data_IF_097919058389
#
_entry.id   IF_097919058389
#
_cell.length_a   1.000
_cell.length_b   1.000
_cell.length_c   1.000
_cell.angle_alpha   90.00
_cell.angle_beta   90.00
_cell.angle_gamma   90.00
#
_symmetry.space_group_name_H-M   'P 1'
#
loop_
_entity.id
_entity.type
_entity.pdbx_description
1 polymer ?
#
# COMPACT_ATOMS: atom_id res chain seq x y z
N UNK A 1 -36.07 -4.84 -32.85
CA UNK A 1 -35.00 -3.94 -31.82
C UNK A 1 -34.05 -4.75 -30.90
N UNK A 2 -33.31 -5.70 -31.43
CA UNK A 2 -32.84 -6.01 -30.37
C UNK A 2 -31.36 -4.55 -29.46
N UNK A 3 -31.28 -4.71 -28.47
CA UNK A 3 -30.80 -3.98 -27.50
C UNK A 3 -29.94 -4.23 -27.64
N UNK A 4 -28.10 -3.86 -27.93
CA UNK A 4 -27.18 -4.56 -27.82
C UNK A 4 -27.16 -4.15 -26.31
N UNK A 5 -27.13 -5.21 -25.01
CA UNK A 5 -26.35 -4.35 -23.87
C UNK A 5 -24.64 -4.90 -23.79
N UNK A 6 -24.26 -3.13 -24.16
CA UNK A 6 -22.56 -3.59 -23.71
C UNK A 6 -22.40 -3.93 -22.58
N UNK A 7 -22.19 -5.22 -22.45
CA UNK A 7 -21.13 -5.80 -20.83
C UNK A 7 -20.06 -4.63 -20.86
N UNK A 8 -20.14 -4.05 -20.10
CA UNK A 8 -19.23 -3.37 -19.51
C UNK A 8 -18.24 -4.23 -18.76
N UNK A 9 -17.49 -5.10 -19.32
CA UNK A 9 -16.68 -6.18 -18.87
C UNK A 9 -15.62 -5.22 -17.90
N UNK A 10 -15.41 -4.80 -16.46
CA UNK A 10 -14.55 -4.48 -15.88
C UNK A 10 -13.32 -5.01 -16.06
N UNK A 11 -12.60 -4.49 -16.58
CA UNK A 11 -11.06 -4.97 -16.94
C UNK A 11 -10.57 -4.46 -15.44
N UNK A 12 -9.55 -5.08 -14.95
CA UNK A 12 -8.36 -4.69 -13.70
C UNK A 12 -7.12 -4.48 -14.44
N UNK A 13 -6.82 -4.26 -15.97
CA UNK A 13 -5.83 -3.76 -16.79
C UNK A 13 -5.94 -1.97 -16.44
N UNK A 14 -5.03 -1.43 -15.92
CA UNK A 14 -4.33 -0.22 -16.06
C UNK A 14 -4.15 0.94 -17.46
N UNK A 15 -4.86 -0.03 -18.26
CA UNK A 15 -5.11 0.61 -19.76
C UNK A 15 -6.58 -0.08 -20.55
N UNK A 16 -7.10 1.19 -21.10
CA UNK A 16 -8.14 0.75 -22.21
C UNK A 16 -7.65 -0.68 -23.29
N UNK A 17 -9.09 -1.25 -23.06
CA UNK A 17 -8.78 -2.26 -24.16
C UNK A 17 -9.21 -2.03 -25.68
N UNK A 18 -9.55 -0.63 -25.59
CA UNK A 18 -9.96 -0.62 -27.05
C UNK A 18 -9.03 -0.33 -28.24
N UNK A 19 -7.83 -1.16 -29.00
CA UNK A 19 -7.19 -1.30 -29.24
C UNK A 19 -7.72 -0.25 -30.98
N UNK A 20 -8.57 -0.30 -31.33
CA UNK A 20 -9.56 0.32 -32.30
C UNK A 20 -9.39 2.10 -32.21
N UNK A 21 -9.18 2.17 -31.49
CA UNK A 21 -9.06 3.88 -30.84
C UNK A 21 -7.72 4.37 -31.73
N UNK A 22 -7.72 5.28 -32.57
CA UNK A 22 -6.48 5.79 -32.54
C UNK A 22 -5.72 6.45 -31.84
N UNK A 23 -6.10 7.22 -30.86
CA UNK A 23 -5.61 7.76 -29.68
C UNK A 23 -6.74 7.95 -28.45
N UNK A 24 -5.97 7.40 -27.29
CA UNK A 24 -6.68 7.89 -25.69
C UNK A 24 -5.93 8.21 -24.98
N UNK A 25 -6.35 9.36 -23.38
CA UNK A 25 -6.14 10.08 -22.57
C UNK A 25 -6.90 9.31 -21.64
N UNK A 26 -6.29 8.52 -21.26
CA UNK A 26 -6.73 7.90 -19.47
C UNK A 26 -6.42 8.65 -18.45
N UNK A 27 -7.28 8.72 -17.24
CA UNK A 27 -6.52 9.10 -15.87
C UNK A 27 -7.39 8.12 -14.72
N UNK A 28 -6.56 7.48 -14.08
CA UNK A 28 -6.70 6.13 -12.70
C UNK A 28 -6.48 6.64 -11.52
N UNK A 29 -7.64 6.03 -10.48
CA UNK A 29 -7.43 6.40 -9.57
C UNK A 29 -7.91 4.75 -8.98
N UNK A 30 -6.36 3.94 -8.28
CA UNK A 30 -6.18 3.15 -7.65
C UNK A 30 -6.12 3.20 -6.32
N UNK A 31 -7.10 2.40 -5.53
CA UNK A 31 -6.85 2.74 -3.65
C UNK A 31 -7.65 1.44 -3.43
N UNK A 32 -6.71 0.91 -2.40
CA UNK A 32 -6.79 0.08 -1.50
C UNK A 32 -6.02 0.00 -0.46
N UNK A 33 -7.08 -0.02 0.84
CA UNK A 33 -6.45 0.07 2.31
C UNK A 33 -7.02 -1.12 2.83
N UNK A 34 -6.55 -1.86 3.92
CA UNK A 34 -7.14 -2.85 4.60
C UNK A 34 -6.15 -2.34 6.04
N UNK A 35 -7.63 -2.68 7.12
CA UNK A 35 -6.59 -3.17 8.56
C UNK A 35 -7.33 -3.89 9.26
N UNK A 36 -6.81 -5.21 9.43
CA UNK A 36 -7.31 -6.11 10.25
C UNK A 36 -7.88 -5.87 11.50
N UNK A 37 -9.60 -6.45 11.66
CA UNK A 37 -10.54 -6.08 12.67
C UNK A 37 -10.52 -4.54 13.01
N UNK A 38 -10.13 -3.88 12.37
CA UNK A 38 -9.90 -2.19 12.52
C UNK A 38 -10.41 -1.67 11.69
N UNK A 39 -11.44 -0.46 11.57
CA UNK A 39 -11.38 0.68 10.68
C UNK A 39 -10.53 1.72 10.36
N UNK A 40 -9.54 1.52 9.07
CA UNK A 40 -8.72 1.92 8.51
C UNK A 40 -8.75 3.23 8.69
N UNK A 41 -9.92 4.65 8.56
CA UNK A 41 -9.97 5.80 9.18
C UNK A 41 -9.74 5.70 10.66
N UNK A 42 -9.82 5.09 11.27
CA UNK A 42 -10.12 5.58 12.94
C UNK A 42 -8.63 5.18 13.09
N UNK A 43 -7.81 4.19 12.73
CA UNK A 43 -6.34 3.50 12.68
C UNK A 43 -5.56 4.59 12.53
N UNK A 44 -5.97 5.01 11.07
CA UNK A 44 -4.67 6.07 10.52
C UNK A 44 -4.96 8.01 11.06
N UNK A 45 -6.05 8.31 11.40
CA UNK A 45 -6.37 9.41 12.14
C UNK A 45 -6.12 9.38 13.71
N UNK A 46 -5.58 8.06 14.33
CA UNK A 46 -6.04 7.83 15.59
C UNK A 46 -7.24 8.35 16.70
N UNK A 47 -8.30 8.14 15.78
CA UNK A 47 -9.77 8.32 16.65
C UNK A 47 -9.82 7.47 18.14
N UNK A 48 -10.63 7.89 18.44
CA UNK A 48 -11.17 6.96 19.86
C UNK A 48 -12.05 5.82 18.97
N UNK A 49 -11.98 4.39 19.63
CA UNK A 49 -12.35 3.29 18.66
C UNK A 49 -12.21 2.34 19.40
N UNK A 50 -12.89 0.97 19.67
CA UNK A 50 -13.29 -0.14 19.81
C UNK A 50 -12.20 -1.10 18.70
N UNK A 51 -11.01 -0.99 18.95
CA UNK A 51 -9.82 -1.72 18.69
C UNK A 51 -9.62 -2.83 18.71
N UNK A 52 -9.58 -3.85 17.93
CA UNK A 52 -9.19 -5.27 18.13
C UNK A 52 -8.17 -5.81 17.82
N UNK A 53 -7.76 -6.67 18.76
CA UNK A 53 -6.17 -7.37 17.97
C UNK A 53 -6.44 -7.48 16.76
N UNK A 54 -4.90 -7.56 15.74
CA UNK A 54 -4.43 -7.91 14.85
C UNK A 54 -3.52 -7.78 14.24
N UNK A 55 -3.14 -7.97 13.35
CA UNK A 55 -2.10 -8.18 12.90
C UNK A 55 -1.15 -7.16 11.69
N UNK A 56 -1.97 -6.81 10.71
CA UNK A 56 -1.75 -6.34 9.32
C UNK A 56 -2.80 -4.85 9.31
N UNK A 57 -1.62 -4.18 8.99
CA UNK A 57 -2.50 -3.18 7.90
C UNK A 57 -1.92 -2.76 6.63
N UNK A 58 -2.63 -2.06 5.65
CA UNK A 58 -1.77 -1.87 4.40
C UNK A 58 -2.70 -0.83 3.74
N UNK A 59 -1.89 0.33 2.95
CA UNK A 59 -2.95 0.65 2.12
C UNK A 59 -1.51 1.11 0.80
N UNK A 60 -2.15 1.28 -0.49
CA UNK A 60 -1.94 1.23 -1.60
C UNK A 60 -2.47 2.05 -2.49
N UNK A 61 -2.10 3.12 -2.53
CA UNK A 61 -2.84 4.09 -3.65
C UNK A 61 -1.76 4.74 -4.37
N UNK A 62 -2.38 4.44 -6.01
CA UNK A 62 -1.91 5.06 -7.32
C UNK A 62 -2.91 5.87 -8.50
N UNK A 63 -2.20 7.40 -8.28
CA UNK A 63 -2.96 7.81 -9.67
C UNK A 63 -2.31 8.10 -10.58
N UNK A 64 -2.95 7.75 -11.87
CA UNK A 64 -2.17 7.51 -13.11
C UNK A 64 -2.58 8.26 -13.88
N UNK A 65 -1.94 9.11 -15.33
CA UNK A 65 -2.46 9.65 -16.33
C UNK A 65 -1.40 8.64 -17.42
N UNK A 66 -2.41 8.65 -18.84
CA UNK A 66 -1.76 7.52 -19.78
C UNK A 66 -2.38 8.09 -21.18
N UNK A 67 -1.09 8.07 -22.16
CA UNK A 67 -1.71 8.16 -22.95
C UNK A 67 -1.44 7.02 -23.76
N UNK A 68 -2.79 6.38 -24.56
CA UNK A 68 -2.23 4.88 -25.37
C UNK A 68 -2.53 5.40 -26.99
N UNK A 69 -1.86 4.45 -27.48
CA UNK A 69 -2.28 4.47 -28.78
C UNK A 69 -1.91 2.89 -29.65
N UNK A 70 -2.50 2.10 -30.24
CA UNK A 70 -2.52 0.96 -31.24
C UNK A 70 -2.09 -0.39 -30.28
N UNK A 71 -2.92 -0.39 -28.55
CA UNK A 71 -2.01 -0.92 -27.77
C UNK A 71 -0.78 -0.62 -27.25
N UNK A 72 -0.16 0.32 -27.12
CA UNK A 72 0.86 0.63 -26.40
C UNK A 72 0.51 1.90 -25.43
N UNK A 73 0.63 1.97 -24.13
CA UNK A 73 0.59 3.42 -23.23
C UNK A 73 1.95 3.93 -23.04
N UNK A 74 1.93 5.00 -22.64
CA UNK A 74 3.08 5.66 -21.42
C UNK A 74 1.98 6.17 -20.62
N UNK A 75 2.60 6.10 -19.35
CA UNK A 75 1.91 6.71 -18.23
C UNK A 75 2.81 6.95 -17.23
N UNK A 76 2.44 8.27 -16.85
CA UNK A 76 3.13 8.79 -15.98
C UNK A 76 2.13 8.40 -14.84
N UNK A 77 2.79 8.10 -13.19
CA UNK A 77 1.80 7.57 -12.53
C UNK A 77 2.82 8.30 -11.04
N UNK A 78 1.88 8.58 -9.77
CA UNK A 78 2.72 8.72 -8.19
C UNK A 78 1.68 7.75 -7.94
N UNK A 79 2.96 7.11 -6.96
CA UNK A 79 1.87 5.70 -5.95
C UNK A 79 2.18 6.18 -4.15
N UNK A 80 1.71 5.53 -3.43
CA UNK A 80 2.00 5.78 -2.17
C UNK A 80 1.26 4.03 -1.32
N UNK A 81 2.36 3.80 -1.04
CA UNK A 81 2.56 2.43 -0.26
C UNK A 81 2.86 2.59 0.77
N UNK A 82 2.24 1.71 1.72
CA UNK A 82 2.63 1.82 3.14
C UNK A 82 1.83 0.32 3.61
N UNK A 83 2.74 -0.66 4.64
CA UNK A 83 2.18 -1.72 5.39
C UNK A 83 3.16 -1.55 6.68
N UNK A 84 1.97 -2.25 7.35
CA UNK A 84 2.19 -2.26 8.90
C UNK A 84 1.72 -3.84 8.86
N UNK A 85 2.65 -4.58 9.97
CA UNK A 85 2.82 -5.74 10.43
C UNK A 85 2.99 -5.67 12.08
N UNK A 86 2.24 -5.79 12.69
CA UNK A 86 2.57 -5.73 14.43
C UNK A 86 2.07 -6.84 15.51
N UNK A 87 2.24 -6.87 16.44
CA UNK A 87 1.48 -7.75 17.47
C UNK A 87 0.17 -7.59 18.19
N UNK A 88 -1.25 -8.38 18.45
CA UNK A 88 -1.71 -8.01 18.92
C UNK A 88 -1.99 -7.58 19.89
N UNK A 89 -0.39 -7.45 21.09
CA UNK A 89 -0.24 -6.66 22.25
C UNK A 89 0.05 -5.13 21.64
N UNK A 90 1.01 -4.54 20.63
CA UNK A 90 1.09 -3.51 19.95
C UNK A 90 -0.44 -3.03 19.78
N UNK A 91 -1.40 -3.82 19.17
CA UNK A 91 -2.36 -2.88 18.95
C UNK A 91 -3.53 -2.89 19.72
N UNK A 92 -3.61 -3.77 20.92
CA UNK A 92 -4.20 -3.36 21.96
C UNK A 92 -3.64 -2.01 23.00
N UNK A 93 -2.36 -2.17 23.44
CA UNK A 93 -1.33 -1.02 24.15
C UNK A 93 -1.87 0.03 23.08
N UNK A 94 -1.91 0.18 21.66
CA UNK A 94 -2.20 1.25 21.42
C UNK A 94 -3.62 1.93 21.33
N UNK A 95 -4.67 0.95 21.15
CA UNK A 95 -6.16 1.31 21.34
C UNK A 95 -6.57 1.69 22.25
N UNK A 96 -5.54 0.95 23.82
CA UNK A 96 -6.03 1.48 24.83
C UNK A 96 -5.68 3.07 25.36
N UNK A 97 -4.17 3.34 24.25
CA UNK A 97 -3.69 4.57 24.96
C UNK A 97 -4.32 5.74 24.03
N UNK A 98 -4.93 5.15 22.80
CA UNK A 98 -5.70 6.32 22.23
C UNK A 98 -6.96 6.70 23.30
N UNK A 99 -7.61 5.14 23.54
CA UNK A 99 -8.82 5.37 24.51
C UNK A 99 -8.83 6.13 25.45
N UNK A 100 -7.41 6.43 25.92
CA UNK A 100 -7.14 6.63 27.06
C UNK A 100 -8.10 5.65 28.38
N UNK A 101 -7.80 4.51 27.79
CA UNK A 101 -8.44 2.76 28.93
C UNK A 101 -7.20 2.67 29.74
N UNK A 102 -7.73 2.64 30.97
CA UNK A 102 -6.64 1.44 31.39
C UNK A 102 -5.78 0.31 31.06
N UNK A 103 -4.40 0.25 31.44
CA UNK A 103 -3.83 -0.56 31.05
C UNK A 103 -3.72 -1.92 32.31
N UNK A 104 -3.94 -3.45 31.98
CA UNK A 104 -3.64 -4.32 32.73
C UNK A 104 -2.29 -3.86 33.95
N UNK A 105 -2.35 -3.42 34.87
CA UNK A 105 -1.09 -3.61 35.38
C UNK A 105 -0.46 -5.13 35.65
N UNK A 106 -1.04 -6.29 35.68
CA UNK A 106 -0.16 -7.44 35.91
C UNK A 106 0.02 -8.27 34.56
N UNK A 107 -0.09 -7.65 33.52
CA UNK A 107 0.55 -7.79 31.75
C UNK A 107 1.83 -6.79 31.67
N UNK A 108 2.89 -7.53 30.82
CA UNK A 108 3.48 -7.53 29.67
C UNK A 108 3.01 -7.25 28.62
N UNK A 109 3.45 -6.48 27.76
CA UNK A 109 2.82 -6.42 26.13
C UNK A 109 4.27 -6.92 25.92
N UNK A 110 3.81 -7.62 24.80
CA UNK A 110 5.18 -7.92 23.85
C UNK A 110 4.76 -7.08 22.57
N UNK A 111 5.76 -6.52 22.20
CA UNK A 111 5.68 -5.44 21.10
C UNK A 111 6.54 -6.08 19.99
N UNK A 112 5.72 -5.89 18.57
CA UNK A 112 6.17 -6.09 17.51
C UNK A 112 5.55 -5.33 16.68
N UNK A 113 6.28 -4.99 16.02
CA UNK A 113 6.31 -3.77 14.54
C UNK A 113 6.97 -3.31 13.66
N UNK A 114 6.54 -4.07 12.74
CA UNK A 114 7.36 -4.34 11.05
C UNK A 114 6.61 -2.60 10.28
N UNK A 115 7.62 -2.03 9.61
CA UNK A 115 7.21 -0.51 8.83
C UNK A 115 7.66 -1.05 7.70
N UNK A 116 7.19 -0.77 6.58
CA UNK A 116 7.62 -0.17 5.48
C UNK A 116 6.72 0.97 4.57
N UNK A 117 7.04 1.42 4.27
CA UNK A 117 6.74 2.60 3.53
C UNK A 117 7.41 3.13 2.21
N UNK A 118 6.78 3.52 1.11
CA UNK A 118 7.35 4.01 0.01
C UNK A 118 6.17 5.18 -0.61
N UNK A 119 6.87 6.45 -1.40
CA UNK A 119 6.49 7.04 -1.89
C UNK A 119 7.14 7.13 -3.11
N UNK A 120 6.90 6.90 -4.61
CA UNK A 120 7.09 6.79 -5.70
C UNK A 120 6.22 7.59 -7.01
N UNK A 121 7.14 7.90 -8.06
CA UNK A 121 6.86 8.75 -9.19
C UNK A 121 7.72 7.90 -10.03
N UNK A 122 6.46 7.95 -11.34
CA UNK A 122 7.41 7.22 -12.01
C UNK A 122 6.73 7.33 -13.31
N UNK A 123 7.24 6.47 -14.89
CA UNK A 123 7.06 6.43 -15.86
C UNK A 123 6.93 4.82 -16.35
N UNK A 124 6.15 4.65 -16.73
CA UNK A 124 5.55 3.18 -17.24
C UNK A 124 5.02 2.60 -18.55
N UNK A 125 5.52 2.48 -19.29
CA UNK A 125 5.47 1.93 -20.52
C UNK A 125 5.09 0.10 -20.59
N UNK A 126 3.60 0.30 -21.49
CA UNK A 126 2.81 -0.65 -21.72
C UNK A 126 2.31 -0.60 -22.93
N UNK A 127 2.49 -2.10 -23.03
CA UNK A 127 1.71 -3.14 -24.44
C UNK A 127 0.85 -4.05 -23.68
N UNK A 128 0.06 -3.80 -24.94
CA UNK A 128 -1.34 -5.00 -24.50
C UNK A 128 -1.63 -5.55 -25.81
N UNK A 129 -1.66 -7.07 -26.16
CA UNK A 129 -2.05 -7.77 -27.08
C UNK A 129 -3.16 -8.29 -27.43
N UNK A 130 -4.19 -8.19 -28.31
CA UNK A 130 -5.25 -8.90 -28.39
C UNK A 130 -5.11 -10.68 -29.18
N UNK A 131 -5.27 -11.36 -28.55
CA UNK A 131 -5.32 -12.89 -29.57
C UNK A 131 -7.05 -13.30 -29.16
N UNK A 132 -7.64 -12.86 -30.07
CA UNK A 132 -9.00 -13.73 -30.11
C UNK A 132 -9.97 -13.60 -28.80
N UNK A 133 -9.88 -13.67 -27.79
CA UNK A 133 -10.39 -13.83 -27.07
C UNK A 133 -9.77 -13.54 -25.64
N UNK A 134 -8.63 -13.51 -25.77
CA UNK A 134 -7.49 -13.18 -24.86
C UNK A 134 -6.73 -11.94 -24.91
N UNK A 135 -6.71 -11.14 -23.85
CA UNK A 135 -5.74 -9.92 -24.11
C UNK A 135 -4.53 -10.11 -23.14
N UNK A 136 -3.55 -10.08 -23.57
CA UNK A 136 -2.03 -9.95 -22.68
C UNK A 136 -1.70 -8.60 -23.01
N UNK A 137 -1.51 -8.18 -21.17
CA UNK A 137 -0.54 -6.87 -20.95
C UNK A 137 0.67 -7.39 -20.89
N UNK A 138 1.69 -6.31 -20.68
CA UNK A 138 2.93 -6.20 -20.09
C UNK A 138 3.49 -4.66 -19.96
N UNK A 139 3.45 -4.53 -19.14
CA UNK A 139 4.33 -3.17 -18.85
C UNK A 139 5.71 -3.21 -18.15
N UNK A 140 6.57 -2.40 -18.14
CA UNK A 140 7.77 -2.04 -17.69
C UNK A 140 7.72 -0.78 -16.83
N UNK A 141 8.08 -0.55 -16.32
CA UNK A 141 8.51 1.22 -15.63
C UNK A 141 9.42 1.30 -14.50
N UNK A 142 9.87 2.96 -14.25
CA UNK A 142 11.14 3.24 -14.10
C UNK A 142 10.55 4.35 -12.87
N UNK A 143 10.83 3.96 -11.85
CA UNK A 143 10.63 4.52 -10.54
C UNK A 143 11.58 5.33 -10.09
N UNK A 144 11.00 6.52 -9.15
CA UNK A 144 11.90 7.85 -7.95
C UNK A 144 11.38 7.83 -6.83
N UNK A 145 11.80 6.87 -6.03
CA UNK A 145 11.28 7.41 -4.84
C UNK A 145 11.96 8.74 -4.41
N UNK A 146 10.73 9.37 -3.40
CA UNK A 146 11.02 10.03 -2.76
C UNK A 146 11.15 10.36 -1.28
N UNK A 147 10.07 9.31 -0.77
CA UNK A 147 10.26 8.94 0.28
C UNK A 147 9.99 7.39 0.97
N UNK A 148 11.31 6.74 1.49
CA UNK A 148 11.25 5.32 2.05
C UNK A 148 11.68 5.22 3.28
N UNK A 149 10.96 4.41 4.18
CA UNK A 149 10.87 3.84 5.32
C UNK A 149 10.80 2.67 5.61
N UNK A 150 11.89 1.37 5.84
CA UNK A 150 11.50 0.75 6.01
C UNK A 150 12.49 -0.01 7.61
N UNK A 151 11.88 -0.93 8.46
CA UNK A 151 12.18 -1.13 9.70
C UNK A 151 11.31 -1.94 10.82
N UNK A 152 11.62 -2.63 11.91
CA UNK A 152 11.27 -3.07 12.46
C UNK A 152 11.21 -2.50 14.08
N UNK A 153 11.07 -2.36 14.96
CA UNK A 153 10.66 -2.38 16.19
C UNK A 153 10.69 -3.83 17.39
N UNK A 154 11.24 -3.96 17.94
CA UNK A 154 10.96 -4.96 18.80
C UNK A 154 10.87 -5.31 20.57
N UNK A 155 10.30 -5.84 21.30
CA UNK A 155 10.54 -5.41 22.49
C UNK A 155 9.32 -5.46 23.58
N UNK A 156 9.18 -4.98 24.60
CA UNK A 156 8.09 -5.16 25.74
C UNK A 156 7.85 -4.26 26.24
N UNK A 157 6.71 -3.91 26.95
CA UNK A 157 6.19 -2.98 28.14
C UNK A 157 5.08 -3.42 28.92
N UNK A 158 5.46 -2.83 30.35
CA UNK A 158 4.67 -3.30 31.45
C UNK A 158 4.04 -1.62 31.85
N UNK A 159 3.14 -1.86 32.97
CA UNK A 159 2.68 -0.91 33.76
C UNK A 159 3.40 -0.84 35.27
N UNK A 160 3.95 -0.11 35.35
CA UNK A 160 5.13 -0.46 36.73
C UNK A 160 4.59 0.69 37.89
N UNK A 161 3.34 1.49 38.06
CA UNK A 161 2.48 2.08 38.56
C UNK A 161 2.62 3.58 37.92
N UNK A 162 1.78 4.40 39.35
CA UNK A 162 1.39 5.91 39.15
C UNK A 162 2.94 6.61 38.97
N UNK A 163 3.27 7.46 37.95
CA UNK A 163 4.52 8.41 38.10
C UNK A 163 3.85 9.46 38.57
N UNK A 164 3.30 9.90 39.74
CA UNK A 164 3.12 11.26 40.60
C UNK A 164 1.75 11.89 39.19
N UNK A 165 0.88 12.44 40.08
CA UNK A 165 -0.12 13.77 39.16
C UNK A 165 -1.35 12.60 38.48
N UNK A 166 -1.52 11.25 38.74
CA UNK A 166 -2.26 10.46 38.14
C UNK A 166 -1.99 9.84 36.75
N UNK A 167 -0.84 10.31 36.41
CA UNK A 167 -0.08 9.62 35.25
C UNK A 167 0.49 8.05 35.27
N UNK A 168 0.01 7.38 34.19
CA UNK A 168 -0.07 5.97 34.49
C UNK A 168 1.85 5.98 33.83
N UNK A 169 2.62 5.04 34.29
CA UNK A 169 4.30 4.78 34.14
C UNK A 169 3.94 3.75 33.34
N UNK A 170 4.73 3.45 32.20
CA UNK A 170 5.11 2.32 32.01
C UNK A 170 6.23 2.29 32.05
N UNK A 171 7.06 1.07 31.94
CA UNK A 171 8.58 0.93 31.43
C UNK A 171 8.59 -0.27 30.49
N UNK A 172 9.67 -0.19 29.93
CA UNK A 172 9.30 -1.44 28.64
C UNK A 172 11.01 -0.84 27.80
N UNK A 173 11.34 -2.12 27.32
CA UNK A 173 12.45 -1.80 26.38
C UNK A 173 12.54 -2.00 24.77
N UNK A 174 12.62 -1.06 23.61
CA UNK A 174 12.58 -1.26 22.37
C UNK A 174 13.72 -0.92 21.65
N UNK A 175 14.00 -2.00 20.84
CA UNK A 175 15.03 -2.45 20.20
C UNK A 175 14.10 -2.05 18.32
N UNK A 176 14.66 -1.12 18.34
CA UNK A 176 14.43 -0.03 16.79
C UNK A 176 15.41 -0.56 15.80
N UNK A 177 15.49 -0.53 14.64
CA UNK A 177 16.00 -1.29 13.34
C UNK A 177 15.41 -0.16 12.06
N UNK A 178 15.70 0.51 11.86
CA UNK A 178 15.12 1.48 10.73
C UNK A 178 15.70 2.20 9.49
N UNK A 179 15.59 1.70 8.11
CA UNK A 179 16.44 2.74 7.39
C UNK A 179 15.12 3.91 6.72
N UNK A 180 15.78 4.96 6.31
CA UNK A 180 14.72 6.12 5.65
C UNK A 180 15.51 6.81 5.22
N UNK A 181 14.81 7.51 4.40
CA UNK A 181 15.48 8.53 3.48
C UNK A 181 15.21 10.19 4.21
N UNK A 182 13.70 9.96 5.01
CA UNK A 182 13.26 11.40 6.04
C UNK A 182 12.69 10.61 7.47
N UNK A 183 13.65 10.91 8.70
CA UNK A 183 13.55 10.74 10.34
C UNK A 183 11.97 11.62 10.40
N UNK A 184 10.99 11.04 10.12
CA UNK A 184 9.73 11.33 10.35
C UNK A 184 9.29 10.89 11.90
N UNK A 185 10.09 10.14 12.87
CA UNK A 185 9.97 9.22 14.23
C UNK A 185 10.68 10.13 14.88
N UNK A 186 12.02 10.92 14.44
CA UNK A 186 12.90 11.60 15.14
C UNK A 186 13.43 13.01 15.35
N UNK A 187 12.56 13.63 13.98
CA UNK A 187 13.36 14.59 13.27
C UNK A 187 14.68 14.46 13.53
N UNK A 188 15.46 14.18 12.88
CA UNK A 188 16.81 14.09 12.87
C UNK A 188 17.13 14.39 11.60
N UNK A 189 17.78 14.64 11.37
CA UNK A 189 18.80 15.30 10.23
C UNK A 189 19.55 14.27 9.66
N UNK A 190 18.62 13.50 8.39
CA UNK A 190 19.62 12.95 7.89
C UNK A 190 20.33 13.00 6.58
N UNK A 191 21.13 12.48 6.33
CA UNK A 191 21.75 12.40 4.83
C UNK A 191 21.11 11.82 3.93
N UNK A 192 20.45 12.31 3.16
CA UNK A 192 19.18 11.56 2.74
C UNK A 192 20.05 10.95 0.97
N UNK A 193 19.94 9.92 0.62
CA UNK A 193 20.76 9.38 -0.48
C UNK A 193 20.28 10.54 -1.50
N UNK A 194 20.35 10.52 -2.35
CA UNK A 194 20.87 11.69 -3.73
C UNK A 194 19.80 11.51 -4.55
N UNK A 195 19.81 9.96 -4.56
CA UNK A 195 18.45 9.60 -5.32
C UNK A 195 18.18 8.05 -5.47
N UNK A 196 16.88 7.78 -5.28
CA UNK A 196 16.27 6.99 -4.75
C UNK A 196 16.04 6.03 -6.31
N UNK A 197 16.39 5.28 -7.31
CA UNK A 197 15.92 4.73 -8.36
C UNK A 197 15.24 3.25 -8.54
N UNK A 198 14.71 2.99 -8.83
CA UNK A 198 13.97 1.30 -9.61
C UNK A 198 13.51 1.53 -10.50
N UNK A 199 12.94 -0.07 -11.00
CA UNK A 199 12.54 -0.18 -11.99
C UNK A 199 11.21 -1.73 -11.71
N UNK A 200 10.29 -1.37 -11.95
CA UNK A 200 8.86 -2.99 -11.96
C UNK A 200 8.68 -3.38 -13.17
N UNK A 201 8.37 -4.27 -13.44
CA UNK A 201 7.73 -4.85 -14.61
C UNK A 201 6.05 -5.50 -13.79
N UNK A 202 5.23 -5.45 -14.60
CA UNK A 202 3.65 -5.94 -14.51
C UNK A 202 3.11 -6.70 -15.59
N UNK A 203 2.13 -7.42 -15.10
CA UNK A 203 1.47 -8.77 -16.21
C UNK A 203 0.24 -8.73 -16.22
N UNK A 204 -0.55 -8.54 -17.29
CA UNK A 204 -2.38 -8.86 -17.25
C UNK A 204 -2.67 -10.20 -18.35
N UNK A 205 -4.07 -9.93 -17.59
CA UNK A 205 -4.66 -11.01 -18.67
C UNK A 205 -5.94 -10.64 -18.68
N UNK A 206 -6.73 -10.72 -19.72
CA UNK A 206 -8.06 -10.55 -19.88
C UNK A 206 -8.57 -11.85 -20.94
N UNK A 207 -9.49 -12.70 -20.14
CA UNK A 207 -10.08 -13.61 -21.18
C UNK A 207 -11.71 -13.90 -20.77
N UNK A 208 -12.23 -13.21 -22.27
CA UNK A 208 -13.48 -13.75 -22.70
C UNK A 208 -13.56 -15.20 -22.73
N UNK A 209 -13.67 -15.64 -21.59
CA UNK A 209 -14.40 -17.29 -21.72
C UNK A 209 -16.02 -17.64 -22.70
N UNK A 210 -16.75 -16.76 -22.15
CA UNK A 210 -17.75 -17.12 -23.06
C UNK A 210 -18.78 -15.76 -23.31
N UNK A 211 -20.03 -15.83 -23.38
CA UNK A 211 -21.01 -14.59 -23.42
C UNK A 211 -21.23 -14.26 -22.24
N UNK A 212 -21.10 -15.30 -21.49
CA UNK A 212 -21.56 -14.90 -20.10
C UNK A 212 -20.21 -14.98 -19.09
N UNK A 213 -19.44 -15.00 -19.18
CA UNK A 213 -18.03 -15.50 -18.49
C UNK A 213 -16.58 -14.82 -19.00
N UNK A 214 -16.14 -13.84 -17.88
CA UNK A 214 -14.95 -13.00 -18.40
C UNK A 214 -14.60 -13.50 -17.32
N UNK A 215 -13.10 -13.43 -17.09
CA UNK A 215 -11.72 -13.32 -15.85
C UNK A 215 -10.35 -12.90 -16.57
N UNK A 216 -10.40 -11.59 -15.33
CA UNK A 216 -9.22 -10.59 -15.57
C UNK A 216 -8.23 -11.27 -14.13
N UNK A 217 -7.20 -10.87 -14.87
CA UNK A 217 -6.10 -11.14 -14.02
C UNK A 217 -5.00 -9.99 -14.30
N UNK A 218 -4.65 -9.17 -13.07
CA UNK A 218 -3.40 -7.91 -13.20
C UNK A 218 -2.71 -8.66 -11.95
N UNK A 219 -1.48 -8.57 -12.10
CA UNK A 219 -0.41 -8.97 -11.44
C UNK A 219 0.84 -7.53 -11.46
N UNK A 220 0.72 -6.63 -10.46
CA UNK A 220 1.40 -5.67 -10.28
C UNK A 220 2.89 -6.02 -9.85
N UNK A 221 3.97 -5.31 -10.11
CA UNK A 221 5.68 -6.03 -9.48
C UNK A 221 5.92 -6.89 -9.39
N UNK A 222 5.85 -8.10 -10.60
CA UNK A 222 6.10 -9.27 -10.76
C UNK A 222 7.26 -8.94 -10.39
N UNK A 223 8.14 -8.12 -10.37
CA UNK A 223 9.77 -8.24 -10.44
C UNK A 223 9.57 -7.08 -9.96
N UNK A 224 10.19 -6.45 -8.99
CA UNK A 224 10.95 -4.95 -8.91
C UNK A 224 12.29 -4.84 -7.79
N UNK A 225 13.05 -3.56 -8.13
CA UNK A 225 13.92 -3.09 -7.15
C UNK A 225 14.49 -1.54 -7.18
N UNK A 226 14.80 -1.44 -5.80
CA UNK A 226 14.95 -0.27 -5.92
C UNK A 226 16.22 0.26 -5.57
N UNK A 227 17.12 0.62 -6.19
CA UNK A 227 18.17 0.78 -5.64
C UNK A 227 18.60 2.23 -4.78
N UNK A 228 19.01 2.12 -3.62
CA UNK A 228 19.32 2.71 -2.20
C UNK A 228 20.23 2.77 -1.36
#
# INVERSE_FOLDING_TARGET
>A
MLSSFALTTLSLLPISVDLSADWQVNTQISSLSYAENNSVYDFVKGNESDYQPGQNAFTYDEFSISAQYQGFALSLFYRYEWFLDYSEDAMELYGTTVNGTLIDPNRTYDLSLKTSHINTEGIRLAYMHQFEKVNVYVAGAYLKAKELMDGEANGHAELTGSCGDGLECYTGELDLSYTYSEDELFDRQVDAPKSLYGYTFDFGLDWVMSDSWYASLYIQDVFSEILW
#
